data_IF_314841943735
#
_entry.id   IF_314841943735
#
_cell.length_a   1.000
_cell.length_b   1.000
_cell.length_c   1.000
_cell.angle_alpha   90.00
_cell.angle_beta   90.00
_cell.angle_gamma   90.00
#
_symmetry.space_group_name_H-M   'P 1'
#
loop_
_entity.id
_entity.type
_entity.pdbx_description
1 polymer ?
#
# COMPACT_ATOMS: atom_id res chain seq x y z
N UNK A 1 -31.52 20.66 -5.27
CA UNK A 1 -30.71 20.04 -6.03
C UNK A 1 -30.49 18.27 -6.25
N UNK A 2 -31.26 18.01 -6.75
CA UNK A 2 -31.38 16.14 -6.40
C UNK A 2 -29.83 15.82 -6.72
N UNK A 3 -29.05 15.01 -5.80
CA UNK A 3 -28.28 14.28 -6.14
C UNK A 3 -28.77 12.70 -6.88
N UNK A 4 -28.50 12.84 -7.96
CA UNK A 4 -28.83 11.56 -9.16
C UNK A 4 -28.15 10.51 -7.99
N UNK A 5 -28.61 9.61 -7.54
CA UNK A 5 -28.09 8.56 -7.43
C UNK A 5 -27.85 7.26 -8.48
N UNK A 6 -26.81 6.59 -8.91
CA UNK A 6 -26.88 6.10 -9.81
C UNK A 6 -26.38 4.62 -9.30
N UNK A 7 -26.82 3.29 -9.74
CA UNK A 7 -26.79 2.29 -9.45
C UNK A 7 -26.40 1.26 -11.00
N UNK A 8 -25.20 0.71 -10.76
CA UNK A 8 -24.56 -0.05 -12.02
C UNK A 8 -24.81 -1.54 -11.33
N UNK A 9 -25.26 -2.33 -12.08
CA UNK A 9 -25.08 -3.91 -12.04
C UNK A 9 -25.27 -4.83 -12.58
N UNK A 10 -24.00 -5.70 -12.65
CA UNK A 10 -23.47 -6.72 -13.68
C UNK A 10 -23.30 -5.99 -15.35
N UNK A 11 -22.40 -5.04 -14.80
CA UNK A 11 -21.93 -4.44 -16.09
C UNK A 11 -20.93 -5.24 -17.11
N UNK A 12 -20.98 -5.43 -18.02
CA UNK A 12 -19.78 -5.86 -19.00
C UNK A 12 -19.17 -4.68 -19.97
N UNK A 13 -18.18 -4.23 -19.75
CA UNK A 13 -18.11 -3.44 -21.09
C UNK A 13 -16.32 -2.90 -21.24
N UNK A 14 -16.40 -2.21 -22.26
CA UNK A 14 -15.30 -2.53 -22.90
C UNK A 14 -14.20 -1.02 -22.04
N UNK A 15 -15.19 0.14 -22.20
CA UNK A 15 -15.06 0.96 -21.33
C UNK A 15 -16.34 2.21 -20.73
N UNK A 16 -16.03 2.61 -19.31
CA UNK A 16 -17.14 2.77 -18.70
C UNK A 16 -16.47 4.58 -17.85
N UNK A 17 -16.90 5.52 -18.37
CA UNK A 17 -17.39 6.43 -17.58
C UNK A 17 -17.91 6.98 -17.21
N UNK A 18 -18.11 7.29 -16.01
CA UNK A 18 -19.27 8.01 -14.98
C UNK A 18 -18.43 9.41 -14.16
N UNK A 19 -19.82 10.31 -14.24
CA UNK A 19 -18.90 11.77 -13.97
C UNK A 19 -20.86 12.26 -13.04
N UNK A 20 -21.12 11.11 -12.45
CA UNK A 20 -22.33 11.29 -11.76
C UNK A 20 -21.93 11.08 -10.17
N UNK A 21 -22.47 12.22 -9.09
CA UNK A 21 -22.29 11.82 -7.83
C UNK A 21 -23.07 10.68 -7.13
N UNK A 22 -22.68 10.11 -6.84
CA UNK A 22 -23.27 9.17 -5.54
C UNK A 22 -23.60 7.83 -6.25
N UNK A 23 -22.52 6.89 -6.70
CA UNK A 23 -22.55 5.91 -7.66
C UNK A 23 -22.45 4.69 -6.59
N UNK A 24 -23.11 3.38 -6.88
CA UNK A 24 -23.21 2.10 -6.44
C UNK A 24 -22.76 1.26 -7.57
N UNK A 25 -21.93 0.06 -7.82
CA UNK A 25 -21.64 -0.51 -8.67
C UNK A 25 -21.85 -1.83 -7.87
N UNK A 26 -22.30 -2.57 -8.37
CA UNK A 26 -22.39 -4.44 -7.86
C UNK A 26 -22.54 -5.67 -9.35
N UNK A 27 -20.76 -6.53 -9.16
CA UNK A 27 -20.75 -7.09 -10.37
C UNK A 27 -20.14 -6.62 -11.74
N UNK A 28 -18.88 -5.54 -11.65
CA UNK A 28 -18.23 -4.50 -12.82
C UNK A 28 -17.33 -5.39 -13.43
N UNK A 29 -17.72 -5.75 -14.72
CA UNK A 29 -16.52 -6.32 -15.33
C UNK A 29 -16.21 -5.28 -16.44
N UNK A 30 -15.19 -4.87 -16.46
CA UNK A 30 -14.85 -3.83 -17.66
C UNK A 30 -13.03 -3.45 -18.09
N UNK A 31 -13.00 -3.33 -19.60
CA UNK A 31 -11.61 -3.38 -19.62
C UNK A 31 -11.07 -2.13 -19.18
N UNK A 32 -11.73 -0.92 -19.08
CA UNK A 32 -11.32 0.37 -18.76
C UNK A 32 -12.77 1.19 -17.88
N UNK A 33 -12.14 1.41 -16.73
CA UNK A 33 -13.13 2.19 -15.78
C UNK A 33 -12.52 3.16 -15.40
N UNK A 34 -12.71 4.56 -15.64
CA UNK A 34 -13.16 5.79 -15.35
C UNK A 34 -13.96 6.70 -14.34
N UNK A 35 -14.02 7.02 -13.44
CA UNK A 35 -14.52 7.66 -12.59
C UNK A 35 -14.17 9.21 -12.00
N UNK A 36 -15.06 9.73 -12.01
CA UNK A 36 -14.53 11.47 -12.23
C UNK A 36 -15.45 11.99 -10.93
N UNK A 37 -16.67 11.36 -10.15
CA UNK A 37 -17.12 12.31 -9.56
C UNK A 37 -17.24 11.80 -7.80
N UNK A 38 -17.69 11.86 -7.04
CA UNK A 38 -17.65 12.02 -5.60
C UNK A 38 -18.46 10.50 -5.44
N UNK A 39 -18.34 9.89 -4.16
CA UNK A 39 -18.92 8.78 -3.32
C UNK A 39 -19.39 7.69 -4.40
N UNK A 40 -18.51 6.78 -4.29
CA UNK A 40 -18.33 5.50 -5.39
C UNK A 40 -18.09 4.25 -4.21
N UNK A 41 -19.21 3.15 -4.39
CA UNK A 41 -19.07 1.81 -3.68
C UNK A 41 -18.94 0.61 -4.79
N UNK A 42 -18.47 0.15 -4.70
CA UNK A 42 -18.09 -1.18 -5.51
C UNK A 42 -18.20 -2.25 -4.69
N UNK A 43 -19.05 -3.17 -5.02
CA UNK A 43 -18.62 -4.61 -4.24
C UNK A 43 -18.31 -5.96 -4.81
N UNK A 44 -17.86 -5.79 -6.30
CA UNK A 44 -17.29 -6.76 -6.73
C UNK A 44 -16.80 -6.01 -8.17
N UNK A 45 -15.65 -5.68 -8.69
CA UNK A 45 -15.03 -5.40 -9.55
C UNK A 45 -13.84 -5.84 -10.10
N UNK A 46 -13.64 -5.88 -11.38
CA UNK A 46 -12.76 -6.62 -12.46
C UNK A 46 -12.74 -5.84 -13.43
N UNK A 47 -11.22 -5.27 -13.35
CA UNK A 47 -10.59 -4.61 -14.55
C UNK A 47 -9.58 -4.66 -14.91
N UNK A 48 -9.15 -3.95 -16.26
CA UNK A 48 -7.82 -4.12 -16.63
C UNK A 48 -7.34 -3.03 -16.38
N UNK A 49 -7.92 -1.61 -16.04
CA UNK A 49 -7.75 -0.51 -15.47
C UNK A 49 -8.42 0.27 -14.94
N UNK A 50 -8.27 0.26 -13.94
CA UNK A 50 -9.44 1.48 -12.56
C UNK A 50 -8.49 2.49 -13.04
N UNK A 51 -9.01 3.98 -13.37
CA UNK A 51 -8.53 5.02 -12.67
C UNK A 51 -9.81 5.81 -11.72
N UNK A 52 -9.45 6.44 -10.85
CA UNK A 52 -10.42 7.24 -9.82
C UNK A 52 -9.56 8.71 -9.96
N UNK A 53 -10.16 9.18 -10.28
CA UNK A 53 -9.82 10.63 -9.36
C UNK A 53 -10.55 11.50 -8.43
N UNK A 54 -11.43 11.28 -7.63
CA UNK A 54 -11.96 11.80 -6.81
C UNK A 54 -12.58 11.03 -5.29
N UNK A 55 -13.60 12.01 -4.59
CA UNK A 55 -13.41 11.55 -2.70
C UNK A 55 -14.71 10.72 -2.59
N UNK A 56 -13.60 9.69 -1.74
CA UNK A 56 -14.46 8.82 -1.04
C UNK A 56 -14.97 7.39 -1.76
N UNK A 57 -13.89 6.89 -1.48
CA UNK A 57 -14.17 5.16 -2.72
C UNK A 57 -14.31 4.19 -1.57
N UNK A 58 -14.91 2.87 -1.59
CA UNK A 58 -15.00 2.21 -1.02
C UNK A 58 -15.26 0.87 -2.22
N UNK A 59 -14.22 -0.40 -1.90
CA UNK A 59 -14.03 -1.31 -2.62
C UNK A 59 -14.16 -2.50 -1.58
N UNK A 60 -14.84 -3.36 -1.91
CA UNK A 60 -14.87 -4.65 -0.94
C UNK A 60 -14.63 -5.85 -1.74
N UNK A 61 -14.25 -6.23 -3.24
CA UNK A 61 -13.41 -6.87 -3.62
C UNK A 61 -13.50 -5.98 -4.92
N UNK A 62 -11.94 -6.18 -5.21
CA UNK A 62 -11.55 -5.40 -6.51
C UNK A 62 -10.12 -6.39 -6.96
N UNK A 63 -10.28 -6.46 -8.51
CA UNK A 63 -8.66 -7.47 -9.06
C UNK A 63 -8.87 -6.18 -10.28
N UNK A 64 -7.90 -6.16 -10.13
CA UNK A 64 -7.36 -4.66 -11.43
C UNK A 64 -5.53 -5.58 -12.00
N UNK A 65 -5.72 -5.08 -13.22
CA UNK A 65 -4.33 -5.00 -13.36
C UNK A 65 -3.38 -3.63 -13.12
N UNK A 66 -3.84 -2.61 -13.50
CA UNK A 66 -3.70 -1.52 -13.25
C UNK A 66 -4.51 -0.63 -12.64
N UNK A 67 -4.33 -0.56 -11.00
CA UNK A 67 -5.14 0.66 -10.34
C UNK A 67 -4.17 1.97 -10.10
N UNK A 68 -5.02 3.05 -10.51
CA UNK A 68 -4.67 4.44 -10.42
C UNK A 68 -5.34 5.44 -9.57
N UNK A 69 -4.88 5.75 -8.30
CA UNK A 69 -5.89 6.31 -7.01
C UNK A 69 -5.20 7.67 -7.29
N UNK A 70 -5.94 9.29 -7.14
CA UNK A 70 -5.34 10.24 -7.46
C UNK A 70 -6.10 11.57 -6.37
N UNK A 71 -7.14 11.14 -5.39
CA UNK A 71 -7.48 11.70 -4.77
C UNK A 71 -8.15 11.18 -3.23
N UNK A 72 -9.23 11.74 -2.50
CA UNK A 72 -8.89 11.27 -0.86
C UNK A 72 -9.76 10.22 -0.29
N UNK A 73 -9.34 9.75 1.05
CA UNK A 73 -10.02 8.86 1.47
C UNK A 73 -10.69 7.28 0.56
N UNK A 74 -10.10 6.71 0.81
CA UNK A 74 -10.25 5.27 -0.29
C UNK A 74 -10.02 4.31 0.86
N UNK A 75 -10.90 3.06 0.52
CA UNK A 75 -11.03 2.00 1.44
C UNK A 75 -11.09 0.61 0.76
N UNK A 76 -10.18 -0.07 1.10
CA UNK A 76 -10.21 -1.57 0.24
C UNK A 76 -10.24 -2.58 1.31
N UNK A 77 -11.51 -3.78 1.51
CA UNK A 77 -11.35 -4.43 2.04
C UNK A 77 -10.50 -6.10 1.17
N UNK A 78 -10.31 -5.71 -0.18
CA UNK A 78 -9.83 -7.28 -0.23
C UNK A 78 -9.20 -6.63 -1.84
N UNK A 79 -8.38 -6.55 -1.87
CA UNK A 79 -7.57 -5.95 -3.81
C UNK A 79 -6.76 -6.51 -3.81
N UNK A 80 -6.88 -7.41 -5.27
CA UNK A 80 -5.62 -7.77 -6.21
C UNK A 80 -5.55 -7.01 -7.21
N UNK A 81 -4.14 -6.66 -7.28
CA UNK A 81 -3.43 -6.01 -8.46
C UNK A 81 -2.09 -6.44 -8.93
N UNK A 82 -2.08 -5.65 -10.35
CA UNK A 82 -0.38 -6.11 -11.13
C UNK A 82 0.59 -4.80 -10.01
N UNK A 83 -0.33 -3.80 -10.66
CA UNK A 83 0.28 -2.74 -10.05
C UNK A 83 -0.58 -1.64 -9.62
N UNK A 84 0.03 -1.36 -8.41
CA UNK A 84 -1.08 -0.44 -7.36
C UNK A 84 -0.59 1.06 -7.53
N UNK A 85 -1.09 2.23 -7.90
CA UNK A 85 -0.06 3.52 -8.00
C UNK A 85 -1.17 4.46 -6.98
N UNK A 86 -0.34 4.67 -5.53
CA UNK A 86 -1.62 5.73 -4.70
C UNK A 86 -0.59 7.11 -4.79
N UNK A 87 -1.53 7.99 -5.10
CA UNK A 87 -0.97 9.33 -5.32
C UNK A 87 -1.94 10.39 -4.08
N UNK A 88 -2.26 10.06 -3.20
CA UNK A 88 -2.96 11.58 -2.21
C UNK A 88 -3.47 10.43 -0.95
N UNK A 89 -4.30 11.27 -0.30
CA UNK A 89 -4.07 10.75 1.34
C UNK A 89 -5.31 9.84 1.95
N UNK A 90 -4.71 9.22 2.47
CA UNK A 90 -6.05 8.64 3.69
C UNK A 90 -6.48 7.36 3.42
N UNK A 91 -5.47 6.54 3.04
CA UNK A 91 -6.00 5.09 2.17
C UNK A 91 -6.21 3.76 3.80
N UNK A 92 -7.26 2.93 3.69
CA UNK A 92 -6.95 1.82 4.66
C UNK A 92 -6.86 0.52 3.32
N UNK A 93 -6.21 -0.45 3.52
CA UNK A 93 -6.41 -1.72 2.85
C UNK A 93 -6.27 -2.74 4.02
N UNK A 94 -7.02 -3.80 3.90
CA UNK A 94 -7.48 -5.05 4.60
C UNK A 94 -6.38 -5.78 4.54
N UNK A 95 -7.00 -6.58 2.98
CA UNK A 95 -6.44 -7.40 2.63
C UNK A 95 -5.86 -6.82 1.09
N UNK A 96 -4.32 -6.59 0.59
CA UNK A 96 -3.60 -6.42 -0.97
C UNK A 96 -3.03 -7.22 -0.93
N UNK A 97 -2.64 -7.75 -2.30
CA UNK A 97 -1.60 -8.49 -2.58
C UNK A 97 -1.40 -7.75 -4.06
N UNK A 98 -0.22 -7.68 -4.52
CA UNK A 98 0.26 -6.59 -5.46
C UNK A 98 1.80 -7.02 -6.00
N UNK A 99 1.86 -7.34 -7.39
CA UNK A 99 2.82 -7.20 -8.01
C UNK A 99 4.07 -6.44 -7.74
N UNK A 100 3.17 -4.51 -7.48
CA UNK A 100 4.67 -3.55 -7.30
C UNK A 100 2.73 -2.65 -6.88
N UNK A 101 3.79 -2.28 -5.40
CA UNK A 101 3.05 -1.21 -4.49
C UNK A 101 3.56 0.38 -4.67
N UNK A 102 3.41 1.22 -5.17
CA UNK A 102 4.12 2.45 -5.07
C UNK A 102 3.35 3.61 -4.39
N UNK A 103 3.64 3.44 -3.22
CA UNK A 103 2.84 4.68 -2.32
C UNK A 103 3.90 6.06 -2.29
N UNK A 104 2.89 7.36 -2.76
CA UNK A 104 3.79 8.81 -2.84
C UNK A 104 2.55 9.62 -2.12
N UNK A 105 1.79 9.12 -1.28
CA UNK A 105 1.63 10.47 -0.20
C UNK A 105 0.94 9.70 1.41
N UNK A 106 0.64 10.40 2.32
CA UNK A 106 0.32 10.32 3.45
C UNK A 106 -0.79 9.45 4.05
N UNK A 107 -0.72 8.68 5.57
CA UNK A 107 -1.33 8.15 6.28
C UNK A 107 -2.17 7.17 5.61
N UNK A 108 -1.42 6.45 5.36
CA UNK A 108 -1.80 4.45 4.59
C UNK A 108 -2.10 3.23 5.80
N UNK A 109 -2.57 2.71 5.56
CA UNK A 109 -2.55 1.54 7.23
C UNK A 109 -3.45 0.79 6.46
N UNK A 110 -2.32 -0.69 6.38
CA UNK A 110 -2.38 -2.31 5.96
C UNK A 110 -2.60 -2.86 7.09
N UNK A 111 -3.53 -3.83 6.76
CA UNK A 111 -3.45 -4.96 8.05
C UNK A 111 -2.49 -6.14 7.30
N UNK A 112 -3.10 -6.47 5.95
CA UNK A 112 -2.20 -7.33 5.69
C UNK A 112 -1.83 -7.29 4.17
N UNK A 113 -0.29 -6.98 3.61
CA UNK A 113 0.04 -7.06 2.69
C UNK A 113 0.79 -8.08 2.37
N UNK A 114 0.51 -8.50 0.85
CA UNK A 114 1.79 -9.16 0.16
C UNK A 114 2.11 -8.38 -1.44
N UNK A 115 3.16 -8.38 -1.14
CA UNK A 115 4.08 -7.42 -2.36
C UNK A 115 4.86 -8.61 -2.86
N UNK A 116 5.63 -8.33 -4.55
CA UNK A 116 6.65 -8.22 -4.96
C UNK A 116 7.68 -7.37 -4.65
N UNK A 117 6.97 -6.05 -5.07
CA UNK A 117 8.00 -4.73 -4.71
C UNK A 117 6.92 -4.03 -4.26
N UNK A 118 7.56 -3.35 -2.42
CA UNK A 118 7.29 -2.12 -2.10
C UNK A 118 7.86 -0.64 -2.22
N UNK A 119 7.58 0.24 -2.86
CA UNK A 119 7.93 1.60 -2.55
C UNK A 119 7.48 2.50 -1.93
N UNK A 120 8.28 2.87 -1.03
CA UNK A 120 7.41 3.84 0.08
C UNK A 120 8.19 4.98 -0.10
N UNK A 121 7.53 6.59 0.01
CA UNK A 121 8.31 7.88 -0.46
C UNK A 121 7.56 9.22 -0.04
N UNK A 122 7.03 8.65 1.17
CA UNK A 122 6.29 10.06 2.17
C UNK A 122 6.06 9.05 3.50
N UNK A 123 5.14 9.85 4.18
CA UNK A 123 5.10 10.29 5.19
C UNK A 123 3.91 9.00 6.13
N UNK A 124 3.78 8.50 7.51
CA UNK A 124 3.05 7.89 8.48
C UNK A 124 2.35 6.65 7.32
N UNK A 125 2.86 5.81 7.46
CA UNK A 125 2.12 4.51 7.13
C UNK A 125 2.36 3.60 7.88
N UNK A 126 1.88 2.44 8.09
CA UNK A 126 1.46 1.57 9.10
C UNK A 126 0.93 0.55 8.49
N UNK A 127 1.86 -0.62 8.51
CA UNK A 127 1.84 -2.14 7.87
C UNK A 127 1.32 -2.49 9.56
N UNK A 128 0.45 -3.81 9.68
CA UNK A 128 0.50 -4.55 10.50
C UNK A 128 1.02 -6.13 10.56
N UNK A 129 0.90 -6.78 8.97
CA UNK A 129 1.22 -7.85 8.59
C UNK A 129 2.12 -7.47 7.22
N UNK A 130 3.39 -7.63 6.52
CA UNK A 130 3.53 -7.08 5.63
C UNK A 130 4.32 -8.23 5.24
N UNK A 131 4.26 -9.09 3.95
CA UNK A 131 5.55 -9.91 3.34
C UNK A 131 5.90 -9.09 1.87
N UNK A 132 7.16 -9.09 1.66
CA UNK A 132 7.45 -8.67 0.24
C UNK A 132 8.96 -9.15 -0.29
N UNK A 133 8.96 -9.07 -1.20
CA UNK A 133 10.77 -9.70 -2.08
C UNK A 133 11.49 -8.46 -1.43
N UNK A 134 11.02 -7.22 -2.52
CA UNK A 134 11.98 -6.35 -1.87
C UNK A 134 10.63 -4.76 -1.33
N UNK A 135 11.37 -4.49 -0.25
CA UNK A 135 11.00 -3.20 0.39
C UNK A 135 12.21 -2.29 0.47
N UNK A 136 11.60 -0.60 -0.53
CA UNK A 136 12.74 0.36 -0.43
C UNK A 136 11.69 1.69 0.63
N UNK A 137 12.36 1.79 1.86
CA UNK A 137 11.23 2.69 2.37
C UNK A 137 12.88 4.23 1.91
N UNK A 138 12.43 5.14 1.67
CA UNK A 138 12.81 7.10 1.31
C UNK A 138 12.47 7.69 2.05
N UNK A 139 11.23 7.89 3.45
CA UNK A 139 10.71 8.65 3.81
C UNK A 139 10.49 8.63 5.54
N UNK A 140 10.30 9.14 6.52
CA UNK A 140 10.17 9.42 7.99
C UNK A 140 8.59 8.80 8.02
N UNK A 141 8.77 8.29 9.40
CA UNK A 141 7.91 7.56 10.26
C UNK A 141 6.90 5.95 10.02
N UNK A 142 7.60 5.67 9.08
CA UNK A 142 6.96 4.40 9.35
C UNK A 142 6.87 3.52 10.44
N UNK A 143 5.83 2.56 10.36
CA UNK A 143 5.78 1.17 11.33
C UNK A 143 4.90 -0.04 11.11
N UNK A 144 5.92 -0.83 11.16
CA UNK A 144 5.73 -2.24 10.88
C UNK A 144 5.45 -3.01 12.41
N UNK A 145 4.55 -3.86 12.51
CA UNK A 145 4.17 -4.84 13.38
C UNK A 145 5.02 -5.94 12.87
N UNK A 146 4.58 -6.99 11.60
CA UNK A 146 5.48 -8.05 11.43
C UNK A 146 6.05 -7.42 10.48
N UNK A 147 6.93 -8.01 9.43
CA UNK A 147 7.94 -8.22 8.52
C UNK A 147 8.47 -8.93 8.19
N UNK A 148 7.97 -9.45 7.28
CA UNK A 148 8.94 -10.32 6.54
C UNK A 148 9.66 -10.27 4.89
N UNK A 149 10.60 -9.63 4.78
CA UNK A 149 11.19 -9.23 3.44
C UNK A 149 12.49 -10.02 2.91
N UNK A 150 12.62 -10.35 1.86
CA UNK A 150 14.36 -11.01 1.09
C UNK A 150 14.98 -10.04 1.51
N UNK A 151 14.63 -8.62 0.63
CA UNK A 151 15.45 -7.52 1.25
C UNK A 151 14.81 -6.15 1.57
N UNK A 152 15.39 -5.09 2.79
CA UNK A 152 14.63 -4.29 2.96
C UNK A 152 15.88 -2.99 2.75
N UNK A 153 15.34 -1.98 2.33
CA UNK A 153 16.53 -1.10 1.98
C UNK A 153 15.66 0.55 2.88
N UNK A 154 16.29 1.04 3.53
CA UNK A 154 16.07 2.05 4.66
C UNK A 154 17.48 3.68 4.27
N UNK A 155 16.65 4.19 3.79
CA UNK A 155 17.00 5.47 3.52
C UNK A 155 16.92 6.61 4.41
N UNK A 156 15.65 7.01 5.06
CA UNK A 156 15.16 7.76 6.07
C UNK A 156 15.60 7.37 7.38
N UNK A 157 14.56 8.71 8.74
CA UNK A 157 14.35 8.49 10.18
C UNK A 157 13.70 7.90 10.07
N UNK A 158 13.09 7.43 11.41
CA UNK A 158 11.85 7.10 12.40
C UNK A 158 11.58 5.85 12.14
N UNK A 159 11.64 4.46 11.80
CA UNK A 159 11.31 4.07 11.00
C UNK A 159 11.38 3.14 12.10
N UNK A 160 10.43 2.32 12.59
CA UNK A 160 9.82 1.37 13.58
C UNK A 160 9.46 -0.30 13.79
N UNK A 161 9.74 -1.07 13.41
CA UNK A 161 9.82 -2.55 13.53
C UNK A 161 9.49 -3.38 14.56
N UNK A 162 8.47 -3.85 14.97
CA UNK A 162 8.34 -4.50 16.13
C UNK A 162 8.81 -6.18 16.03
N UNK A 163 8.80 -6.74 14.77
CA UNK A 163 8.99 -8.12 14.36
C UNK A 163 9.76 -7.93 13.01
N UNK A 164 10.61 -8.56 12.82
CA UNK A 164 11.43 -8.20 11.23
C UNK A 164 12.02 -9.59 11.15
N UNK A 165 11.69 -10.06 9.68
CA UNK A 165 12.94 -11.10 9.82
C UNK A 165 12.82 -10.67 8.04
N UNK A 166 14.32 -10.72 7.71
CA UNK A 166 14.54 -10.27 6.80
C UNK A 166 16.03 -11.09 5.99
N UNK A 167 16.23 -11.44 5.06
CA UNK A 167 17.41 -11.86 4.30
C UNK A 167 18.86 -11.19 4.20
N UNK A 168 17.80 -9.21 4.03
CA UNK A 168 19.43 -8.31 3.56
C UNK A 168 18.99 -7.06 4.06
N UNK A 169 19.71 -6.46 4.95
CA UNK A 169 19.13 -5.43 5.77
C UNK A 169 20.24 -4.14 5.15
N UNK A 170 19.87 -3.08 4.59
CA UNK A 170 20.86 -2.10 4.03
C UNK A 170 19.95 -0.77 5.28
N UNK A 171 20.81 -0.49 5.74
CA UNK A 171 21.06 0.93 6.50
C UNK A 171 21.60 2.24 6.19
N UNK A 172 20.78 3.06 5.76
CA UNK A 172 21.48 4.49 5.55
C UNK A 172 22.08 5.93 6.31
N UNK A 173 21.17 5.55 7.10
CA UNK A 173 20.90 6.59 8.35
C UNK A 173 20.58 6.56 10.02
N UNK A 174 19.73 7.21 10.90
CA UNK A 174 19.84 6.95 11.92
C UNK A 174 18.28 7.13 12.55
N UNK A 175 17.86 6.57 13.42
CA UNK A 175 16.64 6.62 14.15
C UNK A 175 15.94 5.42 13.57
N UNK A 176 16.65 4.46 13.23
CA UNK A 176 16.32 3.30 13.33
C UNK A 176 15.41 2.29 14.60
N UNK A 177 14.36 1.33 14.97
CA UNK A 177 14.13 1.05 16.32
C UNK A 177 13.54 -0.38 15.55
N UNK A 178 14.23 -1.44 15.93
CA UNK A 178 13.24 -2.79 16.02
C UNK A 178 13.56 -3.54 17.69
N UNK A 179 12.26 -3.95 17.53
CA UNK A 179 12.25 -4.69 19.29
C UNK A 179 12.94 -6.10 19.09
N UNK A 180 12.50 -6.50 17.79
CA UNK A 180 13.15 -8.10 17.30
C UNK A 180 13.52 -8.42 16.10
N UNK A 181 14.50 -8.87 15.54
CA UNK A 181 15.07 -8.58 14.17
C UNK A 181 15.89 -9.97 14.00
N UNK A 182 15.77 -10.40 12.75
CA UNK A 182 16.14 -11.39 12.76
C UNK A 182 16.85 -11.22 11.39
N UNK A 183 17.88 -10.85 10.86
CA UNK A 183 18.83 -10.70 9.67
C UNK A 183 19.90 -11.26 9.30
N UNK A 184 19.83 -12.05 7.99
CA UNK A 184 20.92 -12.88 7.72
C UNK A 184 22.08 -11.53 7.09
N UNK A 185 21.88 -10.34 7.13
CA UNK A 185 22.66 -9.89 6.32
C UNK A 185 22.91 -8.29 6.49
N UNK A 186 23.24 -7.57 7.35
CA UNK A 186 23.59 -6.18 7.61
C UNK A 186 24.65 -5.74 6.88
N UNK A 187 24.32 -4.51 6.40
CA UNK A 187 25.11 -3.74 5.64
C UNK A 187 24.71 -2.07 6.14
N UNK A 188 25.25 -1.31 6.92
CA UNK A 188 25.66 -0.25 7.56
C UNK A 188 26.55 0.83 7.10
N UNK A 189 25.91 2.03 6.27
CA UNK A 189 26.82 2.86 5.51
C UNK A 189 27.20 4.05 6.75
N UNK A 190 27.26 4.17 7.95
CA UNK A 190 27.74 4.54 9.51
C UNK A 190 28.10 4.28 10.48
N UNK A 191 28.97 4.69 11.31
CA UNK A 191 29.30 3.76 12.37
C UNK A 191 28.05 4.10 13.68
N UNK A 192 27.71 3.00 14.00
CA UNK A 192 26.26 2.59 15.19
C UNK A 192 27.00 3.46 16.45
N UNK A 193 26.34 4.01 16.99
CA UNK A 193 26.16 4.18 18.75
C UNK A 193 26.44 2.40 19.66
N UNK A 194 26.89 2.51 20.98
CA UNK A 194 27.19 1.60 21.74
C UNK A 194 26.02 0.94 21.85
N UNK A 195 24.78 1.48 21.94
CA UNK A 195 23.12 0.41 22.13
C UNK A 195 23.24 -0.64 21.09
N UNK A 196 23.30 0.09 19.77
CA UNK A 196 23.29 -1.43 18.56
C UNK A 196 23.77 -2.14 18.65
N UNK A 197 25.19 -2.02 19.17
CA UNK A 197 26.17 -3.32 18.84
C UNK A 197 25.86 -4.45 20.14
N UNK A 198 25.01 -4.55 20.57
CA UNK A 198 24.43 -6.08 21.49
C UNK A 198 23.94 -6.23 20.25
N UNK A 199 23.23 -6.33 19.34
CA UNK A 199 22.57 -7.15 18.72
C UNK A 199 22.93 -7.81 17.40
N UNK A 200 23.97 -7.47 17.07
CA UNK A 200 25.02 -8.13 16.26
C UNK A 200 26.03 -9.45 16.56
N UNK A 201 25.86 -9.77 18.07
CA UNK A 201 26.58 -10.85 18.32
C UNK A 201 25.89 -11.35 18.39
N UNK A 202 24.40 -11.74 17.94
CA UNK A 202 23.41 -13.25 18.50
C UNK A 202 23.70 -14.00 17.42
N UNK A 203 24.30 -13.52 16.13
CA UNK A 203 24.41 -14.49 14.56
C UNK A 203 25.19 -14.30 13.79
N UNK A 204 26.39 -14.71 14.74
CA UNK A 204 27.14 -15.69 14.34
C UNK A 204 27.42 -17.25 14.72
#
# INVERSE_FOLDING_TARGET
>A
MSKENERFANEVCESLKVSKENERFANEVCESLKLSKENERFANEVCKSLKLSKENERFVNEVCKSLKLSKENERFANEVCKSLKLSKENERFVNEVCESLKLSKENERFVNEVCESLKLSKENERFANEVCKSLKLSKENERFANEVCKSLKLSKENERFANEVCKSLKLSKENERFANEVCKSLKLAKRMSASQKKYAIHSS
#
